data_IF_571400295862
#
_entry.id   IF_571400295862
#
_cell.length_a   1.000
_cell.length_b   1.000
_cell.length_c   1.000
_cell.angle_alpha   90.00
_cell.angle_beta   90.00
_cell.angle_gamma   90.00
#
_symmetry.space_group_name_H-M   'P 1'
#
loop_
_entity.id
_entity.type
_entity.pdbx_description
1 polymer ?
#
# COMPACT_ATOMS: atom_id res chain seq x y z
N UNK A 1 9.02 -6.32 7.38
CA UNK A 1 8.84 -5.55 8.05
C UNK A 1 7.01 -5.06 7.51
N UNK A 2 6.01 -5.06 8.02
CA UNK A 2 5.06 -4.99 7.81
C UNK A 2 4.60 -3.04 7.87
N UNK A 3 3.89 -3.03 6.46
CA UNK A 3 3.32 -1.32 6.87
C UNK A 3 1.83 -1.13 6.50
N UNK A 4 1.14 -0.03 7.16
CA UNK A 4 0.22 -0.03 7.20
C UNK A 4 -0.42 1.36 5.76
N UNK A 5 -0.85 1.29 4.78
CA UNK A 5 -0.90 2.46 3.85
C UNK A 5 -2.68 2.46 4.08
N UNK A 6 -3.01 3.65 4.17
CA UNK A 6 -4.40 4.37 4.41
C UNK A 6 -4.70 5.08 2.94
N UNK A 7 -4.81 4.67 2.08
CA UNK A 7 -5.06 5.83 0.81
C UNK A 7 -6.63 5.42 0.32
N UNK A 8 -7.44 6.37 -0.14
CA UNK A 8 -8.69 6.34 -0.82
C UNK A 8 -8.95 6.64 -2.27
N UNK A 9 -7.63 6.26 -2.37
CA UNK A 9 -7.37 6.38 -4.11
C UNK A 9 -6.76 5.27 -4.29
N UNK A 10 -6.87 4.43 -5.61
CA UNK A 10 -6.99 2.68 -5.57
C UNK A 10 -5.71 2.57 -6.59
N UNK A 11 -5.91 3.48 -7.19
CA UNK A 11 -4.58 3.92 -8.56
C UNK A 11 -3.15 3.63 -7.57
N UNK A 12 -3.35 4.75 -6.58
CA UNK A 12 -2.34 5.61 -6.05
C UNK A 12 -1.96 4.10 -4.91
N UNK A 13 -2.75 3.62 -4.36
CA UNK A 13 -2.42 2.69 -3.56
C UNK A 13 -2.02 1.44 -4.46
N UNK A 14 -2.31 1.20 -5.33
CA UNK A 14 -1.53 0.26 -6.05
C UNK A 14 0.03 0.21 -6.22
N UNK A 15 -0.13 1.67 -7.12
CA UNK A 15 1.67 1.75 -7.23
C UNK A 15 2.63 1.73 -5.75
N UNK A 16 2.04 2.43 -5.22
CA UNK A 16 2.80 2.55 -3.44
C UNK A 16 2.84 1.33 -3.26
N UNK A 17 1.63 -0.05 -3.02
CA UNK A 17 2.32 -1.28 -2.17
C UNK A 17 2.78 -2.16 -3.36
N UNK A 18 3.42 -1.64 -4.70
CA UNK A 18 4.14 -2.69 -5.59
C UNK A 18 5.82 -2.06 -5.11
N UNK A 19 5.89 -0.83 -5.25
CA UNK A 19 6.72 -0.20 -4.75
C UNK A 19 7.33 -0.98 -3.36
N UNK A 20 6.76 -0.56 -2.33
CA UNK A 20 7.24 -1.38 -0.99
C UNK A 20 6.95 -2.86 -1.32
N UNK A 21 6.25 -3.42 -1.71
CA UNK A 21 7.01 -5.01 -1.49
C UNK A 21 7.48 -4.98 -2.64
N UNK A 22 8.46 -4.28 -3.83
CA UNK A 22 9.32 -4.70 -4.19
C UNK A 22 10.66 -4.22 -3.24
N UNK A 23 10.87 -3.95 -2.00
CA UNK A 23 11.95 -3.36 -1.35
C UNK A 23 11.49 -4.33 -0.20
N UNK A 24 11.09 -5.51 -0.24
CA UNK A 24 10.65 -6.03 0.98
C UNK A 24 9.60 -5.82 2.31
N UNK A 25 9.10 -5.26 2.13
CA UNK A 25 7.79 -4.70 2.67
C UNK A 25 6.47 -5.76 2.70
N UNK A 26 6.01 -5.96 3.72
CA UNK A 26 4.88 -6.56 3.48
C UNK A 26 3.65 -5.13 3.97
N UNK A 27 2.42 -4.93 2.91
CA UNK A 27 1.74 -3.74 3.10
C UNK A 27 0.29 -4.29 3.01
N UNK A 28 -0.36 -3.62 4.12
CA UNK A 28 -1.50 -3.96 4.24
C UNK A 28 -2.70 -2.66 3.82
N UNK A 29 -3.35 -2.47 2.79
CA UNK A 29 -3.92 -1.39 2.20
C UNK A 29 -5.41 -1.60 2.66
N UNK A 30 -5.57 -0.31 3.09
CA UNK A 30 -7.29 0.11 3.86
C UNK A 30 -7.49 1.33 3.13
N UNK A 31 -8.72 0.77 2.66
CA UNK A 31 -9.31 2.04 1.76
C UNK A 31 -10.58 2.81 2.88
N UNK A 32 -10.57 4.31 2.99
CA UNK A 32 -11.90 4.28 3.99
C UNK A 32 -12.50 5.51 2.92
N UNK A 33 -13.75 5.16 2.39
CA UNK A 33 -13.93 5.46 1.32
C UNK A 33 -15.14 6.33 2.12
#
# INVERSE_FOLDING_TARGET
MRLLLAEDERALSKALTAILERNNYSVDAVYDG
#
